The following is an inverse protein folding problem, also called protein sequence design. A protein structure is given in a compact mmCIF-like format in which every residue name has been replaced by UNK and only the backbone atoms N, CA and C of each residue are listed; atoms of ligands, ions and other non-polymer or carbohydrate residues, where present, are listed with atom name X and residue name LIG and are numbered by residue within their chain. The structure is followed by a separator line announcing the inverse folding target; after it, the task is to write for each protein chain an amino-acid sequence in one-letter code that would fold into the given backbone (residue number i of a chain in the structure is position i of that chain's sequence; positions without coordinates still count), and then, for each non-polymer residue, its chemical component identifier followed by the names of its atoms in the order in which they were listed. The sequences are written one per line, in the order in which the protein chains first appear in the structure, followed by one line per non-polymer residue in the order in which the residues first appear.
data_IF_801012161749
#
_entry.id   IF_801012161749
#
_cell.length_a   1.000
_cell.length_b   1.000
_cell.length_c   1.000
_cell.angle_alpha   90.00
_cell.angle_beta   90.00
_cell.angle_gamma   90.00
#
_symmetry.space_group_name_H-M   'P 1'
#
loop_
_entity.id
_entity.type
_entity.pdbx_description
1 polymer ?
#
# COMPACT_ATOMS: atom_id res chain seq x y z
N UNK A 1 19.14 18.42 19.50
CA UNK A 1 18.53 19.77 19.30
C UNK A 1 16.92 19.70 18.94
N UNK A 2 15.99 20.01 19.85
CA UNK A 2 14.55 19.62 19.45
C UNK A 2 14.35 20.98 18.70
N UNK A 3 14.14 20.61 17.65
CA UNK A 3 13.09 21.96 16.62
C UNK A 3 12.03 22.53 17.15
N UNK A 4 12.52 23.72 17.14
CA UNK A 4 11.16 24.59 18.02
C UNK A 4 9.96 24.65 17.24
N UNK A 5 8.76 24.77 17.83
CA UNK A 5 7.64 24.55 17.76
C UNK A 5 6.78 25.80 17.24
N UNK A 6 6.98 25.97 15.96
CA UNK A 6 6.26 26.92 15.68
C UNK A 6 5.20 26.62 14.51
N UNK A 7 3.92 26.43 15.29
CA UNK A 7 2.44 26.29 14.94
C UNK A 7 2.04 25.04 14.36
N UNK A 8 0.77 25.23 14.75
CA UNK A 8 -0.49 24.17 14.52
C UNK A 8 -0.67 22.08 14.52
N UNK A 9 0.77 22.08 14.33
CA UNK A 9 0.69 20.42 14.67
C UNK A 9 1.85 19.76 15.86
N UNK A 10 1.26 18.76 16.25
CA UNK A 10 2.06 17.97 17.15
C UNK A 10 3.31 17.59 16.57
N UNK A 11 4.65 18.18 16.62
CA UNK A 11 5.84 17.37 16.69
C UNK A 11 5.78 16.24 17.03
N UNK A 12 6.47 15.24 15.78
CA UNK A 12 6.49 13.63 16.08
C UNK A 12 7.66 13.46 17.40
N UNK A 13 7.09 12.62 17.96
CA UNK A 13 7.83 12.12 19.53
C UNK A 13 9.48 11.09 19.17
N UNK A 14 8.73 10.63 17.74
CA UNK A 14 9.71 9.41 16.74
C UNK A 14 11.47 10.18 16.70
N UNK A 15 12.46 9.81 17.14
CA UNK A 15 13.92 10.10 16.32
C UNK A 15 13.89 10.52 14.97
N UNK A 16 14.40 11.55 14.78
CA UNK A 16 14.35 11.51 13.17
C UNK A 16 15.10 10.37 12.83
N UNK A 17 14.72 10.11 11.42
CA UNK A 17 15.42 9.26 9.98
C UNK A 17 16.99 8.98 10.12
N UNK A 18 17.32 8.42 9.93
CA UNK A 18 18.90 8.02 9.98
C UNK A 18 18.90 8.77 8.13
N UNK A 19 20.31 9.02 8.12
CA UNK A 19 20.44 9.96 6.90
C UNK A 19 20.75 8.97 5.77
N UNK A 20 20.64 7.84 5.46
CA UNK A 20 20.42 6.36 4.85
C UNK A 20 18.82 6.61 5.13
N UNK A 21 17.99 6.52 5.24
CA UNK A 21 16.65 6.81 5.32
C UNK A 21 16.18 6.87 3.74
N UNK A 22 16.68 8.38 3.27
CA UNK A 22 15.90 8.73 1.83
C UNK A 22 16.53 8.22 1.00
N UNK A 23 17.77 7.10 0.95
CA UNK A 23 18.30 6.08 -0.58
C UNK A 23 17.30 4.85 0.02
N UNK A 24 17.18 4.55 0.93
CA UNK A 24 16.26 3.61 1.35
C UNK A 24 15.13 3.47 0.88
N UNK A 25 14.26 4.40 1.37
CA UNK A 25 13.04 4.73 0.72
C UNK A 25 13.05 4.84 -1.02
N UNK A 26 13.85 5.64 -1.53
CA UNK A 26 14.27 6.07 -3.56
C UNK A 26 14.39 4.31 -3.57
N UNK A 27 15.32 3.49 -3.00
CA UNK A 27 15.30 2.16 -3.99
C UNK A 27 13.80 1.09 -3.05
N UNK A 28 13.17 1.68 -2.51
CA UNK A 28 11.42 0.90 -2.00
C UNK A 28 10.65 1.64 -3.50
N UNK A 29 11.11 2.48 -3.64
CA UNK A 29 9.85 3.32 -4.18
C UNK A 29 9.83 2.91 -6.08
N UNK A 30 11.23 2.69 -6.40
CA UNK A 30 12.23 2.52 -7.59
C UNK A 30 11.34 1.06 -7.50
N UNK A 31 11.87 0.09 -6.75
CA UNK A 31 11.04 -1.37 -6.76
C UNK A 31 9.79 -1.66 -6.97
N UNK A 32 9.29 -0.84 -6.25
CA UNK A 32 7.27 -0.77 -6.35
C UNK A 32 7.28 -0.35 -7.79
N UNK A 33 7.61 0.74 -8.42
CA UNK A 33 7.15 1.27 -9.45
C UNK A 33 7.50 -0.09 -10.41
N UNK A 34 8.83 -0.27 -10.71
CA UNK A 34 9.22 -1.48 -11.92
C UNK A 34 8.37 -2.52 -11.45
N UNK A 35 8.05 -3.30 -10.53
CA UNK A 35 6.76 -4.36 -9.88
C UNK A 35 5.80 -4.22 -10.16
N UNK A 36 5.25 -2.80 -10.16
CA UNK A 36 3.63 -2.75 -10.50
C UNK A 36 3.07 -2.72 -11.74
N UNK A 37 4.28 -2.33 -12.66
CA UNK A 37 4.13 -2.19 -14.03
C UNK A 37 3.73 -3.69 -14.69
N UNK A 38 4.17 -5.17 -14.08
CA UNK A 38 4.32 -5.83 -14.87
C UNK A 38 3.33 -6.87 -13.58
N UNK A 39 2.53 -6.28 -13.15
CA UNK A 39 1.76 -6.62 -11.77
C UNK A 39 0.59 -7.26 -12.65
N UNK A 40 -0.52 -8.73 -12.53
CA UNK A 40 -1.85 -8.75 -13.37
C UNK A 40 -2.28 -9.52 -12.85
N UNK A 41 -2.17 -10.09 -11.27
CA UNK A 41 -2.74 -11.21 -10.67
C UNK A 41 -2.46 -10.89 -9.32
N UNK A 42 -3.35 -11.05 -8.29
CA UNK A 42 -3.14 -11.11 -6.67
C UNK A 42 -3.77 -12.18 -6.31
N UNK A 43 -3.23 -13.26 -5.33
CA UNK A 43 -3.70 -14.32 -4.86
C UNK A 43 -5.00 -13.70 -3.68
N UNK A 44 -6.19 -14.06 -4.08
CA UNK A 44 -6.98 -13.72 -2.95
C UNK A 44 -7.20 -15.15 -1.73
N UNK A 45 -6.52 -15.00 -0.72
CA UNK A 45 -6.71 -16.16 0.23
C UNK A 45 -7.53 -16.65 1.01
N UNK A 46 -8.77 -15.74 1.12
CA UNK A 46 -10.18 -15.33 1.62
C UNK A 46 -10.90 -14.34 1.08
N UNK A 47 -12.03 -14.38 0.80
CA UNK A 47 -13.36 -13.65 0.13
C UNK A 47 -14.09 -13.96 0.93
N UNK A 48 -15.30 -12.89 0.93
CA UNK A 48 -16.72 -12.86 1.64
C UNK A 48 -17.90 -11.51 0.96
N UNK A 49 -18.64 -11.32 1.28
CA UNK A 49 -19.89 -10.65 0.94
C UNK A 49 -19.02 -8.80 0.78
N UNK A 50 -18.01 -8.68 1.73
CA UNK A 50 -17.98 -7.05 2.61
C UNK A 50 -15.99 -7.21 2.43
N UNK A 51 -15.50 -8.04 2.06
CA UNK A 51 -13.96 -7.91 2.22
C UNK A 51 -13.27 -9.03 1.47
N UNK A 52 -12.12 -9.27 1.07
CA UNK A 52 -11.40 -9.76 0.27
C UNK A 52 -9.86 -9.76 1.04
N UNK A 53 -9.04 -10.82 1.71
CA UNK A 53 -7.91 -11.24 1.78
C UNK A 53 -6.65 -11.52 1.06
N UNK A 54 -5.66 -10.84 0.76
CA UNK A 54 -4.88 -10.89 -0.12
C UNK A 54 -3.78 -11.34 0.71
N UNK A 55 -2.93 -11.89 -0.22
CA UNK A 55 -1.35 -12.24 -0.28
C UNK A 55 -0.51 -11.69 -0.81
N UNK A 56 -0.40 -9.75 -0.20
CA UNK A 56 0.61 -8.97 -0.34
C UNK A 56 2.01 -8.95 -1.00
N UNK A 57 2.30 -8.83 -2.15
CA UNK A 57 3.61 -9.39 -2.55
C UNK A 57 4.45 -8.11 -2.28
N UNK A 58 5.81 -8.20 -1.77
CA UNK A 58 6.49 -6.99 -1.26
C UNK A 58 6.76 -6.23 -2.68
N UNK A 59 7.09 -4.47 -2.34
CA UNK A 59 6.93 -3.75 -3.43
C UNK A 59 5.99 -3.85 -4.21
N UNK A 60 4.98 -4.44 -4.19
CA UNK A 60 3.85 -3.62 -5.91
C UNK A 60 3.17 -2.75 -4.42
N UNK A 61 2.83 -1.45 -5.52
CA UNK A 61 1.91 -0.69 -5.15
C UNK A 61 0.26 -0.98 -4.86
N UNK A 62 -0.03 -0.69 -3.54
CA UNK A 62 -1.68 -1.26 -3.54
C UNK A 62 -2.66 -0.81 -5.11
N UNK A 63 -2.18 0.29 -5.62
CA UNK A 63 -3.56 0.59 -6.90
C UNK A 63 -3.39 -1.03 -7.83
N UNK A 64 -2.03 -1.03 -7.98
CA UNK A 64 -1.68 -2.32 -9.21
C UNK A 64 -1.73 -3.59 -8.61
N UNK A 65 -1.91 -3.81 -7.31
CA UNK A 65 -2.82 -4.70 -6.45
C UNK A 65 -4.20 -4.43 -6.69
N UNK A 66 -4.67 -3.55 -6.59
CA UNK A 66 -6.19 -3.42 -6.66
C UNK A 66 -7.31 -3.83 -8.04
N UNK A 67 -6.03 -2.96 -8.85
CA UNK A 67 -6.33 -3.35 -10.55
C UNK A 67 -5.94 -4.85 -10.81
N UNK A 68 -5.37 -5.39 -10.35
CA UNK A 68 -5.30 -7.22 -10.23
C UNK A 68 -6.26 -8.03 -9.48
N UNK A 69 -7.00 -8.07 -9.04
CA UNK A 69 -7.98 -8.35 -7.79
C UNK A 69 -9.06 -8.64 -9.05
N UNK A 70 -9.44 -9.90 -8.94
CA UNK A 70 -10.51 -10.69 -9.52
C UNK A 70 -11.71 -9.61 -9.21
N UNK A 71 -12.40 -9.37 -10.08
CA UNK A 71 -13.83 -8.16 -9.61
C UNK A 71 -14.76 -8.78 -9.41
N UNK A 72 -14.90 -8.94 -8.29
CA UNK A 72 -16.53 -9.78 -7.58
C UNK A 72 -17.50 -9.03 -8.05
N UNK A 73 -17.73 -10.19 -8.72
CA UNK A 73 -19.47 -9.89 -9.21
C UNK A 73 -20.42 -9.77 -8.37
N UNK A 74 -20.14 -9.59 -6.85
CA UNK A 74 -21.17 -9.87 -5.98
C UNK A 74 -22.40 -8.75 -5.74
N UNK A 75 -22.38 -8.04 -6.65
CA UNK A 75 -23.97 -7.03 -6.65
C UNK A 75 -24.35 -7.77 -7.83
N UNK A 76 -25.31 -8.79 -8.45
CA UNK A 76 -26.52 -8.70 -9.11
C UNK A 76 -26.98 -10.01 -8.96
N UNK A 77 -27.27 -10.46 -7.80
CA UNK A 77 -28.04 -11.99 -7.90
C UNK A 77 -28.58 -11.74 -6.21
N UNK A 78 -29.43 -10.21 -5.51
CA UNK A 78 -30.12 -10.54 -4.71
C UNK A 78 -30.91 -8.87 -5.10
N UNK A 79 -32.37 -8.58 -5.64
CA UNK A 79 -32.89 -8.55 -5.38
C UNK A 79 -33.78 -9.34 -7.11
N UNK A 80 -34.97 -10.09 -7.34
CA UNK A 80 -36.07 -10.18 -8.11
C UNK A 80 -36.60 -8.63 -8.16
#
# INVERSE_FOLDING_TARGET
MSAAATGEYPCPVSPPYPAVSKDVELRRALTASARSGAYSSAAVVFEDEWLAVVDSPAGVYCEALLSALPCSTASSALYP
#
